data_IF_076229412801
#
_entry.id   IF_076229412801
#
_cell.length_a   1.000
_cell.length_b   1.000
_cell.length_c   1.000
_cell.angle_alpha   90.00
_cell.angle_beta   90.00
_cell.angle_gamma   90.00
#
_symmetry.space_group_name_H-M   'P 1'
#
loop_
_entity.id
_entity.type
_entity.pdbx_description
1 polymer ?
#
# COMPACT_ATOMS: atom_id res chain seq x y z
N UNK A 1 14.62 -11.45 -14.72
CA UNK A 1 13.09 -11.68 -14.55
C UNK A 1 12.22 -10.29 -13.96
N UNK A 2 11.57 -9.50 -14.59
CA UNK A 2 11.10 -8.89 -14.41
C UNK A 2 9.73 -8.94 -13.28
N UNK A 3 10.14 -8.39 -12.17
CA UNK A 3 9.63 -8.51 -10.66
C UNK A 3 8.24 -7.58 -11.17
N UNK A 4 7.09 -8.42 -11.09
CA UNK A 4 6.12 -7.58 -10.60
C UNK A 4 5.94 -7.14 -9.28
N UNK A 5 5.90 -5.85 -9.51
CA UNK A 5 6.20 -4.76 -8.06
C UNK A 5 4.95 -5.25 -7.07
N UNK A 6 5.07 -5.87 -6.46
CA UNK A 6 3.59 -6.27 -5.43
C UNK A 6 4.21 -4.71 -4.39
N UNK A 7 2.74 -4.57 -4.34
CA UNK A 7 2.78 -3.43 -3.21
C UNK A 7 3.44 -3.50 -1.64
N UNK A 8 4.66 -3.60 -1.37
CA UNK A 8 4.56 -3.91 0.07
C UNK A 8 5.55 -2.80 0.95
N UNK A 9 4.81 -3.01 1.97
CA UNK A 9 5.44 -1.82 3.47
C UNK A 9 6.81 -1.62 3.22
N UNK A 10 7.25 -0.51 4.03
CA UNK A 10 8.54 -0.51 3.84
C UNK A 10 8.87 -0.79 5.24
N UNK A 11 9.40 -1.70 6.39
CA UNK A 11 9.94 -1.45 7.64
C UNK A 11 10.42 -0.91 8.72
N UNK A 12 11.65 -0.76 7.51
CA UNK A 12 12.23 0.29 8.26
C UNK A 12 12.03 1.76 7.91
N UNK A 13 11.44 2.27 6.67
CA UNK A 13 10.92 3.71 6.45
C UNK A 13 9.86 3.79 7.73
N UNK A 14 9.07 2.56 7.99
CA UNK A 14 7.56 2.90 8.15
C UNK A 14 8.10 2.99 9.96
N UNK A 15 8.82 1.93 9.81
CA UNK A 15 9.47 2.57 11.58
C UNK A 15 10.37 4.02 12.35
N UNK A 16 10.95 4.76 11.01
CA UNK A 16 11.54 5.87 11.60
C UNK A 16 10.32 6.63 11.54
N UNK A 17 9.00 6.77 10.23
CA UNK A 17 8.17 7.33 10.26
C UNK A 17 7.35 7.86 11.38
N UNK A 18 7.08 6.40 12.03
CA UNK A 18 6.35 6.36 13.47
C UNK A 18 7.48 7.15 14.61
N UNK A 19 8.31 6.93 14.46
CA UNK A 19 9.31 7.63 15.44
C UNK A 19 9.16 9.12 15.49
N UNK A 20 9.49 9.62 14.01
CA UNK A 20 9.25 11.04 13.54
C UNK A 20 7.89 11.38 13.96
N UNK A 21 7.03 11.25 13.66
CA UNK A 21 5.31 11.43 14.43
C UNK A 21 4.97 11.70 15.55
N UNK A 22 5.79 10.50 16.41
CA UNK A 22 5.76 10.43 17.72
C UNK A 22 6.54 11.41 18.34
N UNK A 23 8.06 12.08 17.64
CA UNK A 23 8.23 12.98 18.46
C UNK A 23 8.18 14.54 17.44
N UNK A 24 7.21 14.65 16.87
CA UNK A 24 7.04 15.72 16.26
C UNK A 24 5.48 16.52 17.34
N UNK A 25 4.85 15.59 17.93
CA UNK A 25 3.82 14.98 18.90
C UNK A 25 4.19 15.57 19.98
N UNK A 26 5.36 15.51 20.31
CA UNK A 26 5.66 15.71 21.88
C UNK A 26 6.06 14.55 22.70
N UNK A 27 5.20 13.26 22.38
CA UNK A 27 5.06 11.82 22.73
C UNK A 27 6.38 11.19 23.07
N UNK A 28 6.29 10.73 24.42
CA UNK A 28 7.67 10.09 25.14
C UNK A 28 7.00 8.80 24.70
N UNK A 29 8.00 7.87 24.41
CA UNK A 29 8.03 6.72 24.68
C UNK A 29 7.25 5.59 25.70
N UNK A 30 7.73 6.57 27.02
CA UNK A 30 7.11 5.94 28.36
C UNK A 30 5.42 6.24 27.99
N UNK A 31 4.94 7.50 27.39
CA UNK A 31 3.46 7.39 27.39
C UNK A 31 2.94 6.86 26.42
N UNK A 32 3.28 6.63 25.49
CA UNK A 32 3.10 5.77 24.19
C UNK A 32 2.84 4.33 24.98
N UNK A 33 3.26 3.78 25.80
CA UNK A 33 3.61 2.36 26.05
C UNK A 33 2.51 2.80 27.24
N UNK A 34 2.32 3.45 28.13
CA UNK A 34 0.96 3.37 29.14
C UNK A 34 -0.08 3.53 28.16
N UNK A 35 -0.45 3.96 27.07
CA UNK A 35 -1.58 4.41 26.35
C UNK A 35 -1.99 2.80 25.61
N UNK A 36 -1.08 2.25 25.28
CA UNK A 36 -0.85 0.73 25.01
C UNK A 36 -1.24 -0.16 25.80
N UNK A 37 -1.07 0.42 27.23
CA UNK A 37 -1.47 -1.10 27.94
C UNK A 37 0.00 -2.03 28.49
N UNK A 38 0.92 -1.31 27.51
CA UNK A 38 2.30 -2.31 28.19
C UNK A 38 3.22 -1.79 29.05
N UNK A 39 3.74 -3.30 29.69
CA UNK A 39 4.59 -3.17 30.95
C UNK A 39 6.01 -3.10 30.49
N UNK A 40 6.40 -3.12 29.04
CA UNK A 40 7.46 -2.69 28.45
C UNK A 40 7.40 -2.03 27.24
N UNK A 41 8.22 -0.87 26.90
CA UNK A 41 8.62 -0.36 25.71
C UNK A 41 8.99 -1.45 24.52
N UNK A 42 9.57 -2.45 24.47
CA UNK A 42 10.57 -3.39 23.78
C UNK A 42 9.41 -3.32 22.68
N UNK A 43 8.52 -3.41 22.52
CA UNK A 43 7.39 -3.40 21.05
C UNK A 43 7.68 -2.01 20.38
N UNK A 44 7.83 -0.87 21.20
CA UNK A 44 7.81 0.26 20.00
C UNK A 44 9.49 0.16 19.97
N UNK A 45 10.52 0.27 20.70
CA UNK A 45 11.42 0.26 20.22
C UNK A 45 12.22 -0.58 18.84
N UNK A 46 11.48 -2.16 18.58
CA UNK A 46 11.48 -3.38 17.92
C UNK A 46 11.01 -2.50 16.55
N UNK A 47 9.83 -1.38 16.79
CA UNK A 47 9.01 -0.81 15.28
C UNK A 47 9.16 -0.15 14.78
N UNK A 48 9.98 0.94 16.14
CA UNK A 48 10.91 2.04 15.37
C UNK A 48 12.22 2.00 14.84
N UNK A 49 12.40 0.50 15.39
CA UNK A 49 14.13 0.07 14.42
C UNK A 49 13.88 -0.49 13.19
N UNK A 50 12.06 -0.93 12.84
CA UNK A 50 12.07 -1.25 11.29
C UNK A 50 12.08 -3.21 11.95
N UNK A 51 12.61 -3.23 12.91
CA UNK A 51 12.71 -4.87 12.76
C UNK A 51 10.96 -5.58 12.72
N UNK A 52 10.41 -5.32 12.78
CA UNK A 52 8.80 -5.76 13.01
C UNK A 52 7.79 -4.54 12.18
N UNK A 53 6.58 -5.06 12.17
CA UNK A 53 5.35 -3.83 12.43
C UNK A 53 4.50 -4.13 13.50
N UNK A 54 4.08 -2.56 14.02
CA UNK A 54 2.99 -3.54 14.75
C UNK A 54 1.46 -3.96 14.56
N UNK A 55 0.89 -4.48 14.96
CA UNK A 55 -0.05 -5.04 14.74
C UNK A 55 -1.42 -4.22 14.13
N UNK A 56 -2.35 -4.19 13.48
CA UNK A 56 -3.12 -3.21 12.91
C UNK A 56 -3.56 -2.59 14.42
N UNK A 57 -4.37 -3.03 15.41
CA UNK A 57 -4.91 -2.63 16.56
C UNK A 57 -4.20 -1.72 16.85
N UNK A 58 -2.70 -1.49 17.28
CA UNK A 58 -1.84 -0.95 18.12
C UNK A 58 -1.29 0.43 16.93
N UNK A 59 -1.22 -0.26 15.89
CA UNK A 59 -1.50 0.72 14.43
C UNK A 59 -2.43 2.12 14.78
N UNK A 60 -4.10 1.56 15.05
CA UNK A 60 -4.91 2.09 14.96
C UNK A 60 -5.00 3.05 16.11
N UNK A 61 -4.44 2.12 17.53
CA UNK A 61 -4.14 3.35 18.84
C UNK A 61 -3.45 4.23 18.75
N UNK A 62 -2.12 4.07 17.93
CA UNK A 62 -1.37 5.27 17.78
C UNK A 62 -1.90 5.92 17.04
N UNK A 63 -2.15 5.97 15.31
CA UNK A 63 -2.89 6.66 14.96
C UNK A 63 -4.03 8.08 15.48
N UNK A 64 -4.43 7.32 16.28
CA UNK A 64 -5.88 8.11 17.61
C UNK A 64 -4.91 8.49 17.92
N UNK A 65 -3.85 8.31 19.19
CA UNK A 65 -2.97 8.96 19.92
C UNK A 65 -2.26 10.33 19.06
N UNK A 66 -1.74 9.93 18.39
CA UNK A 66 -0.85 10.98 17.09
C UNK A 66 -1.95 12.10 16.54
N UNK A 67 -3.46 11.62 16.90
CA UNK A 67 -4.31 12.39 15.49
C UNK A 67 -3.32 12.57 13.88
N UNK A 68 -3.27 11.62 13.59
CA UNK A 68 -3.08 11.07 11.95
C UNK A 68 -4.11 9.54 11.59
N UNK A 69 -4.23 9.89 10.24
CA UNK A 69 -4.24 8.77 9.50
C UNK A 69 -3.35 7.52 9.49
N UNK A 70 -4.09 6.42 9.78
CA UNK A 70 -3.26 5.11 9.81
C UNK A 70 -1.87 5.23 8.57
N UNK A 71 -2.90 5.54 7.32
CA UNK A 71 -1.58 5.64 6.22
C UNK A 71 -0.64 6.58 6.41
N UNK A 72 -0.49 7.71 6.79
CA UNK A 72 0.48 8.82 7.18
C UNK A 72 1.78 8.20 8.33
N UNK A 73 1.08 6.82 8.77
CA UNK A 73 2.24 5.95 9.38
C UNK A 73 2.65 4.84 8.38
N UNK A 74 2.24 4.49 7.78
CA UNK A 74 3.01 3.61 6.82
C UNK A 74 3.65 3.82 5.61
N UNK A 75 4.94 3.49 5.43
CA UNK A 75 5.66 4.11 4.31
C UNK A 75 5.76 2.80 3.48
N UNK A 76 5.48 2.81 2.24
CA UNK A 76 5.66 1.63 0.99
C UNK A 76 5.75 2.29 -0.30
N UNK A 77 5.72 0.87 -1.02
CA UNK A 77 5.77 1.94 -2.95
C UNK A 77 4.41 1.76 -3.11
N UNK A 78 3.20 2.02 -2.89
CA UNK A 78 2.18 2.29 -3.13
C UNK A 78 1.68 3.04 -4.75
N UNK A 79 1.60 1.85 -5.47
CA UNK A 79 1.04 2.44 -6.93
C UNK A 79 -0.35 3.00 -6.81
N UNK A 80 -0.90 3.70 -7.11
CA UNK A 80 -2.22 4.28 -6.60
C UNK A 80 -2.33 3.57 -8.67
N UNK A 81 -3.84 2.95 -8.16
CA UNK A 81 -4.75 2.22 -9.70
C UNK A 81 -5.82 3.30 -9.63
N UNK A 82 -5.30 3.95 -10.60
CA UNK A 82 -6.34 4.83 -11.26
C UNK A 82 -7.39 3.88 -12.07
N UNK A 83 -8.56 3.83 -11.96
CA UNK A 83 -9.37 3.13 -12.39
C UNK A 83 -10.11 4.00 -13.84
N UNK A 84 -9.74 3.84 -14.88
CA UNK A 84 -9.95 4.89 -16.28
C UNK A 84 -11.69 3.94 -16.44
N UNK A 85 -12.38 4.49 -16.20
CA UNK A 85 -14.03 4.36 -16.81
C UNK A 85 -14.27 4.76 -17.97
N UNK A 86 -13.87 4.27 -18.93
CA UNK A 86 -14.54 4.99 -20.32
C UNK A 86 -15.77 4.35 -20.64
N UNK A 87 -16.88 5.24 -21.62
CA UNK A 87 -17.94 4.63 -21.64
C UNK A 87 -17.57 3.58 -22.71
N UNK A 88 -18.27 2.11 -23.17
CA UNK A 88 -17.88 1.30 -24.26
C UNK A 88 -18.61 1.86 -25.51
N UNK A 89 -19.51 2.83 -25.59
CA UNK A 89 -19.16 3.69 -26.80
C UNK A 89 -17.87 4.58 -27.53
N UNK A 90 -16.99 4.65 -26.74
CA UNK A 90 -15.71 5.22 -27.21
C UNK A 90 -14.78 4.58 -27.32
N UNK A 91 -14.59 2.86 -27.56
CA UNK A 91 -13.92 1.76 -27.26
C UNK A 91 -14.69 0.98 -29.03
N UNK A 92 -15.48 1.35 -29.68
CA UNK A 92 -15.98 0.86 -31.12
C UNK A 92 -15.27 1.12 -31.92
N UNK A 93 -14.47 2.71 -31.98
CA UNK A 93 -13.46 3.04 -32.86
C UNK A 93 -12.16 2.77 -33.17
N UNK A 94 -11.74 1.99 -31.99
CA UNK A 94 -9.91 1.43 -31.77
C UNK A 94 -10.14 0.19 -32.27
N UNK A 95 -10.73 -0.59 -32.32
CA UNK A 95 -10.87 -1.97 -32.55
C UNK A 95 -10.36 -2.75 -33.83
N UNK A 96 -11.07 -1.77 -34.87
CA UNK A 96 -10.75 -1.49 -36.54
C UNK A 96 -9.50 -1.36 -37.21
N UNK A 97 -8.45 -1.11 -35.86
CA UNK A 97 -7.35 -0.64 -36.04
C UNK A 97 -6.17 -0.96 -36.41
N UNK A 98 -5.92 -2.47 -35.47
CA UNK A 98 -5.19 -3.13 -34.65
C UNK A 98 -5.27 -4.77 -34.84
N UNK A 99 -4.69 -5.54 -36.21
CA UNK A 99 -3.94 -6.46 -36.50
C UNK A 99 -2.36 -6.70 -36.46
N UNK A 100 -2.14 -6.77 -35.45
CA UNK A 100 -0.80 -7.84 -35.78
C UNK A 100 -0.01 -8.11 -34.12
N UNK A 101 0.33 -9.14 -34.08
CA UNK A 101 1.32 -9.93 -33.34
C UNK A 101 0.73 -10.31 -31.74
N UNK A 102 1.37 -11.17 -31.23
CA UNK A 102 1.00 -12.67 -30.89
C UNK A 102 1.68 -12.59 -29.61
N UNK A 103 1.15 -13.62 -28.34
CA UNK A 103 1.28 -14.32 -27.15
C UNK A 103 0.73 -14.15 -25.81
N UNK A 104 0.98 -14.94 -24.92
CA UNK A 104 -0.03 -15.68 -24.32
C UNK A 104 -0.40 -15.37 -22.81
N UNK A 105 -1.90 -15.31 -22.62
CA UNK A 105 -2.54 -14.43 -21.53
C UNK A 105 -2.58 -15.73 -20.73
N UNK A 106 -2.09 -15.82 -19.51
CA UNK A 106 -2.58 -16.59 -18.28
C UNK A 106 -3.78 -16.52 -17.43
N UNK A 107 -4.49 -17.28 -17.44
CA UNK A 107 -5.86 -16.87 -17.18
C UNK A 107 -6.58 -16.24 -15.90
N UNK A 108 -7.80 -15.89 -15.88
CA UNK A 108 -8.00 -14.96 -15.10
C UNK A 108 -9.46 -16.44 -14.68
N UNK A 109 -9.77 -16.61 -13.29
CA UNK A 109 -10.88 -17.59 -12.69
C UNK A 109 -12.04 -16.58 -12.85
N UNK A 110 -13.09 -17.40 -13.41
CA UNK A 110 -14.21 -16.81 -13.33
C UNK A 110 -15.03 -17.24 -12.42
N UNK A 111 -15.96 -16.81 -11.50
CA UNK A 111 -17.54 -16.94 -11.08
C UNK A 111 -18.19 -16.58 -11.39
N UNK A 112 -18.41 -17.52 -12.90
CA UNK A 112 -19.50 -17.10 -13.95
C UNK A 112 -19.41 -16.24 -15.25
N UNK A 113 -18.81 -16.40 -16.24
CA UNK A 113 -18.88 -16.43 -17.55
C UNK A 113 -18.25 -15.18 -18.24
N UNK A 114 -17.10 -15.05 -18.45
CA UNK A 114 -16.04 -15.13 -19.21
C UNK A 114 -15.92 -13.77 -20.29
N UNK A 115 -15.89 -12.70 -20.09
CA UNK A 115 -15.51 -11.95 -20.89
C UNK A 115 -14.83 -10.34 -20.35
N UNK A 116 -13.52 -10.39 -19.76
CA UNK A 116 -12.65 -9.38 -18.90
C UNK A 116 -11.37 -9.22 -20.03
N UNK A 117 -11.50 -7.87 -21.02
CA UNK A 117 -10.76 -7.86 -21.70
C UNK A 117 -10.01 -6.48 -20.39
N UNK A 118 -8.51 -6.71 -19.73
CA UNK A 118 -7.90 -5.56 -19.19
C UNK A 118 -6.57 -5.45 -20.09
N UNK A 119 -6.81 -4.13 -20.50
CA UNK A 119 -5.58 -3.36 -21.25
C UNK A 119 -4.71 -3.26 -20.15
N UNK A 120 -3.36 -3.43 -20.07
CA UNK A 120 -2.48 -3.33 -18.59
C UNK A 120 -1.59 -1.97 -19.51
N UNK A 121 -1.48 -0.90 -19.04
CA UNK A 121 -0.94 0.43 -19.71
C UNK A 121 0.39 0.51 -18.64
N UNK A 122 1.18 -0.04 -18.41
CA UNK A 122 2.70 0.58 -17.47
C UNK A 122 2.92 1.72 -18.72
N UNK A 123 2.73 3.20 -18.14
CA UNK A 123 3.44 4.63 -18.40
C UNK A 123 4.79 4.05 -17.38
N UNK A 124 5.69 3.85 -18.09
CA UNK A 124 7.22 4.30 -17.64
C UNK A 124 7.92 5.56 -18.33
N UNK A 125 7.49 6.98 -17.74
CA UNK A 125 7.97 8.03 -17.76
C UNK A 125 9.31 7.40 -17.73
N UNK A 126 10.47 7.64 -18.34
CA UNK A 126 11.93 8.53 -18.39
C UNK A 126 12.69 7.27 -19.27
#
# INVERSE_FOLDING_TARGET
MTQNNFPMIDLCATGKRIKEVREQKGITVKALQAFLGFNEPVSIYKWQRGECLPTFDNMYAMACLFGVGIDDLLVGNRQEVVFVCAPWRALTGVIYLWGRTSVPIKYLINGGSVLQLYLYVSINLS
#
